data_IF_522234473052
#
_entry.id   IF_522234473052
#
_cell.length_a   1.000
_cell.length_b   1.000
_cell.length_c   1.000
_cell.angle_alpha   90.00
_cell.angle_beta   90.00
_cell.angle_gamma   90.00
#
_symmetry.space_group_name_H-M   'P 1'
#
loop_
_entity.id
_entity.type
_entity.pdbx_description
1 polymer ?
#
# COMPACT_ATOMS: atom_id res chain seq x y z
N UNK A 1 27.53 9.75 10.41
CA UNK A 1 27.91 9.40 9.50
C UNK A 1 26.31 8.83 8.65
N UNK A 2 26.07 9.96 7.59
CA UNK A 2 24.78 9.36 7.29
C UNK A 2 24.66 8.44 6.49
N UNK A 3 23.74 7.55 6.85
CA UNK A 3 23.67 6.46 5.72
C UNK A 3 22.82 7.27 4.27
N UNK A 4 23.48 6.86 3.40
CA UNK A 4 22.68 7.02 2.22
C UNK A 4 21.46 6.26 2.09
N UNK A 5 20.04 6.70 2.52
CA UNK A 5 19.03 6.35 1.79
C UNK A 5 19.00 6.13 -0.01
N UNK A 6 19.85 5.14 -0.53
CA UNK A 6 19.64 5.22 -1.78
C UNK A 6 18.80 4.23 -1.98
N UNK A 7 17.60 5.25 -2.50
CA UNK A 7 16.15 4.41 -3.24
C UNK A 7 16.49 3.44 -3.87
N UNK A 8 15.11 2.86 -4.15
CA UNK A 8 16.02 1.14 -5.23
C UNK A 8 16.27 1.77 -6.56
N UNK A 9 17.08 1.36 -7.20
CA UNK A 9 17.80 1.49 -8.52
C UNK A 9 16.46 1.04 -9.36
N UNK A 10 16.22 2.46 -10.32
CA UNK A 10 14.98 2.61 -10.78
C UNK A 10 15.55 1.81 -12.28
N UNK A 11 16.56 1.94 -12.62
CA UNK A 11 17.38 1.51 -14.02
C UNK A 11 17.54 0.13 -14.04
N UNK A 12 18.42 -0.25 -12.51
CA UNK A 12 18.44 -1.35 -12.07
C UNK A 12 17.12 -2.31 -12.28
N UNK A 13 16.30 -2.18 -11.45
CA UNK A 13 14.77 -2.86 -11.66
C UNK A 13 14.15 -2.63 -12.72
N UNK A 14 14.14 -1.32 -13.98
CA UNK A 14 13.61 -1.89 -15.32
C UNK A 14 14.87 -2.66 -16.34
N UNK A 15 16.19 -3.25 -15.78
CA UNK A 15 16.87 -4.04 -16.29
C UNK A 15 16.74 -5.25 -16.22
N UNK A 16 15.75 -5.87 -15.04
CA UNK A 16 15.85 -7.31 -14.78
C UNK A 16 15.11 -7.87 -15.62
N UNK A 17 15.35 -9.09 -15.74
CA UNK A 17 14.70 -10.00 -16.55
C UNK A 17 14.44 -11.26 -16.05
N UNK A 18 13.21 -12.60 -16.40
CA UNK A 18 13.76 -13.76 -16.49
C UNK A 18 14.94 -14.36 -16.61
N UNK A 19 15.15 -15.57 -15.75
CA UNK A 19 16.66 -16.17 -15.37
C UNK A 19 17.96 -15.45 -15.16
N UNK A 20 17.23 -14.18 -14.47
CA UNK A 20 18.48 -13.69 -13.66
C UNK A 20 18.59 -14.04 -12.57
N UNK A 21 19.39 -14.51 -11.49
CA UNK A 21 19.31 -14.65 -10.09
C UNK A 21 18.18 -13.97 -8.88
N UNK A 22 18.31 -13.98 -7.97
CA UNK A 22 17.65 -13.52 -7.04
C UNK A 22 18.35 -11.99 -6.36
N UNK A 23 20.01 -12.42 -6.62
CA UNK A 23 20.99 -11.51 -6.28
C UNK A 23 20.88 -10.03 -7.22
N UNK A 24 20.24 -9.72 -8.28
CA UNK A 24 19.87 -8.88 -9.19
C UNK A 24 18.28 -8.41 -8.41
N UNK A 25 17.71 -8.88 -7.83
CA UNK A 25 16.78 -8.15 -7.27
C UNK A 25 17.24 -7.42 -5.80
N UNK A 26 17.75 -7.82 -5.35
CA UNK A 26 18.60 -8.05 -4.11
C UNK A 26 19.35 -5.86 -4.11
N UNK A 27 20.17 -6.59 -5.30
CA UNK A 27 21.24 -5.20 -5.48
C UNK A 27 20.28 -4.68 -5.99
N UNK A 28 19.31 -4.53 -6.94
CA UNK A 28 18.14 -3.50 -7.48
C UNK A 28 17.38 -3.02 -6.68
N UNK A 29 16.73 -3.72 -5.54
CA UNK A 29 16.12 -2.76 -4.37
C UNK A 29 17.04 -2.10 -3.33
N UNK A 30 17.69 -2.80 -3.34
CA UNK A 30 18.95 -1.87 -2.42
C UNK A 30 18.41 -2.07 -0.91
N UNK A 31 18.59 -0.80 0.09
CA UNK A 31 18.10 -1.07 1.24
C UNK A 31 16.19 -1.08 1.39
N UNK A 32 15.92 -1.09 0.33
CA UNK A 32 14.32 -1.95 0.78
C UNK A 32 14.13 -3.44 0.30
N UNK A 33 15.37 -4.07 -0.24
CA UNK A 33 15.36 -5.75 -0.32
C UNK A 33 14.98 -6.33 1.25
N UNK A 34 13.82 -6.81 1.13
CA UNK A 34 13.27 -8.17 1.77
C UNK A 34 13.46 -9.32 1.63
N UNK A 35 13.83 -10.40 2.17
CA UNK A 35 13.47 -11.97 1.23
C UNK A 35 12.04 -12.22 1.46
N UNK A 36 11.70 -12.85 -0.06
CA UNK A 36 10.59 -13.16 0.23
C UNK A 36 9.86 -14.21 1.72
N UNK A 37 9.06 -13.93 2.10
CA UNK A 37 8.95 -15.49 3.17
C UNK A 37 7.92 -16.50 2.37
N UNK A 38 8.30 -17.59 3.35
CA UNK A 38 8.24 -18.86 2.63
C UNK A 38 6.74 -19.23 2.03
N UNK A 39 5.67 -18.61 2.11
CA UNK A 39 4.47 -18.85 2.53
C UNK A 39 4.49 -18.08 0.92
N UNK A 40 4.94 -17.22 0.69
CA UNK A 40 4.51 -16.13 -0.13
C UNK A 40 4.93 -16.92 -1.60
N UNK A 41 5.45 -17.68 -1.89
CA UNK A 41 6.18 -18.72 -2.92
C UNK A 41 6.94 -17.70 -4.17
N UNK A 42 7.96 -17.32 -3.39
CA UNK A 42 8.86 -16.53 -4.51
C UNK A 42 8.24 -14.84 -4.75
N UNK A 43 6.98 -14.88 -4.08
CA UNK A 43 6.98 -13.16 -4.54
C UNK A 43 7.44 -12.37 -3.59
N UNK A 44 7.98 -11.19 -4.36
CA UNK A 44 8.59 -10.09 -3.75
C UNK A 44 7.63 -9.07 -4.10
N UNK A 45 7.12 -8.37 -3.12
CA UNK A 45 5.98 -7.37 -3.52
C UNK A 45 6.19 -6.07 -2.94
N UNK A 46 7.42 -5.66 -1.78
CA UNK A 46 7.61 -4.84 -1.60
C UNK A 46 7.50 -3.16 -2.16
N UNK A 47 8.08 -3.28 -3.02
CA UNK A 47 8.03 -1.90 -3.90
C UNK A 47 6.82 -1.46 -5.03
N UNK A 48 5.79 -2.54 -4.35
CA UNK A 48 4.12 -2.91 -5.55
C UNK A 48 3.88 -1.36 -5.41
N UNK A 49 3.58 -1.16 -3.81
CA UNK A 49 2.83 0.32 -3.63
C UNK A 49 3.96 1.96 -4.20
N UNK A 50 4.97 1.66 -4.00
CA UNK A 50 5.82 2.85 -4.15
C UNK A 50 6.74 3.08 -5.54
N UNK A 51 6.75 2.13 -5.91
CA UNK A 51 7.38 1.94 -7.27
C UNK A 51 6.53 1.28 -8.67
N UNK A 52 5.85 0.43 -8.29
CA UNK A 52 4.81 -0.47 -8.93
C UNK A 52 5.73 -1.85 -9.89
N UNK A 53 6.47 -2.31 -8.86
CA UNK A 53 7.16 -3.21 -9.30
C UNK A 53 6.63 -4.88 -8.44
N UNK A 54 6.65 -5.60 -8.71
CA UNK A 54 6.80 -6.80 -8.53
C UNK A 54 7.18 -8.28 -9.15
N UNK A 55 8.40 -8.96 -8.41
CA UNK A 55 8.93 -10.07 -8.80
C UNK A 55 8.92 -11.18 -8.15
N UNK A 56 8.76 -12.59 -9.03
CA UNK A 56 7.86 -13.76 -8.61
C UNK A 56 9.25 -14.79 -9.56
N UNK A 57 9.84 -15.23 -7.97
CA UNK A 57 11.11 -16.69 -8.31
C UNK A 57 10.70 -17.15 -8.37
N UNK A 58 10.88 -18.24 -9.25
CA UNK A 58 10.50 -19.84 -9.63
C UNK A 58 11.33 -20.23 -8.40
N UNK A 59 10.93 -22.00 -8.82
CA UNK A 59 11.95 -22.94 -7.51
C UNK A 59 12.94 -23.13 -7.66
N UNK A 60 14.27 -22.63 -8.44
CA UNK A 60 15.30 -22.62 -8.49
C UNK A 60 15.99 -21.07 -8.05
N UNK A 61 15.07 -20.16 -7.46
CA UNK A 61 14.96 -19.07 -7.21
C UNK A 61 15.95 -17.68 -8.37
N UNK A 62 15.72 -18.04 -8.99
CA UNK A 62 15.79 -17.58 -10.76
C UNK A 62 14.16 -16.45 -10.81
N UNK A 63 14.39 -15.49 -11.54
CA UNK A 63 13.57 -14.48 -11.65
C UNK A 63 12.37 -15.26 -12.83
N UNK A 64 11.60 -15.84 -12.18
CA UNK A 64 10.45 -15.93 -13.22
C UNK A 64 9.40 -15.09 -14.02
N UNK A 65 9.29 -14.57 -13.25
CA UNK A 65 8.07 -13.07 -13.64
C UNK A 65 8.55 -11.87 -13.42
N UNK A 66 8.26 -10.17 -13.72
CA UNK A 66 8.42 -9.23 -13.19
C UNK A 66 6.90 -8.82 -13.81
N UNK A 67 6.19 -7.67 -12.78
CA UNK A 67 4.84 -6.98 -13.25
C UNK A 67 5.51 -5.94 -12.77
N UNK A 68 5.45 -4.89 -13.98
CA UNK A 68 5.62 -3.67 -13.70
C UNK A 68 4.07 -3.05 -14.34
N UNK A 69 3.15 -2.15 -13.34
CA UNK A 69 1.95 -1.27 -13.62
C UNK A 69 2.22 -0.01 -13.40
N UNK A 70 1.48 1.19 -13.98
CA UNK A 70 1.56 2.34 -14.42
C UNK A 70 2.46 3.47 -12.93
N UNK A 71 2.57 3.14 -12.26
CA UNK A 71 3.70 3.62 -11.00
C UNK A 71 4.86 3.78 -11.55
N UNK A 72 5.35 2.80 -12.31
CA UNK A 72 6.80 2.44 -13.09
C UNK A 72 6.96 3.21 -13.70
N UNK A 73 7.43 4.73 -14.01
CA UNK A 73 6.84 5.61 -15.04
C UNK A 73 8.84 5.61 -15.88
N UNK A 74 8.92 3.88 -16.21
CA UNK A 74 10.12 3.87 -17.19
C UNK A 74 9.92 3.17 -18.55
N UNK A 75 11.02 2.89 -19.10
CA UNK A 75 10.72 2.22 -20.63
C UNK A 75 11.67 0.56 -19.81
N UNK A 76 10.46 -0.58 -20.09
CA UNK A 76 10.83 -2.14 -19.84
C UNK A 76 10.73 -2.55 -21.35
N UNK A 77 12.36 -3.47 -21.44
CA UNK A 77 12.10 -3.99 -22.67
C UNK A 77 11.74 -3.43 -23.73
N UNK A 78 12.10 -2.10 -24.00
CA UNK A 78 11.96 -1.22 -25.42
C UNK A 78 10.58 -0.57 -24.82
N UNK A 79 9.80 -1.17 -24.58
CA UNK A 79 8.34 -0.20 -24.39
C UNK A 79 7.99 0.69 -23.13
N UNK A 80 8.01 2.31 -23.47
CA UNK A 80 7.81 3.13 -22.41
C UNK A 80 6.16 2.59 -21.69
N UNK A 81 6.59 3.06 -20.41
CA UNK A 81 4.99 2.94 -19.73
C UNK A 81 4.35 4.31 -20.11
N UNK A 82 2.96 3.81 -20.13
CA UNK A 82 1.94 5.32 -20.57
C UNK A 82 2.53 5.62 -21.89
N UNK A 83 2.67 5.03 -22.75
CA UNK A 83 2.80 5.30 -24.18
C UNK A 83 1.47 5.24 -24.88
N UNK A 84 1.11 6.09 -25.62
CA UNK A 84 0.20 6.30 -26.42
C UNK A 84 -0.33 5.03 -27.40
N UNK A 85 -1.08 4.52 -27.45
CA UNK A 85 -1.36 3.10 -28.39
C UNK A 85 -0.79 3.54 -29.56
N UNK A 86 -1.22 4.75 -30.62
CA UNK A 86 -1.15 5.12 -31.67
C UNK A 86 0.88 5.32 -31.88
N UNK A 87 1.49 5.59 -30.87
CA UNK A 87 2.99 6.00 -30.59
C UNK A 87 4.08 4.35 -30.39
N UNK A 88 3.12 3.68 -29.73
CA UNK A 88 3.41 2.48 -29.54
C UNK A 88 3.51 1.65 -30.64
N UNK A 89 2.97 1.35 -31.78
CA UNK A 89 2.71 0.87 -33.13
C UNK A 89 4.63 1.38 -33.70
N UNK A 90 4.46 2.18 -33.90
CA UNK A 90 5.75 3.24 -34.05
C UNK A 90 7.01 2.56 -33.59
N UNK A 91 6.94 2.80 -31.76
CA UNK A 91 8.03 2.91 -31.47
C UNK A 91 8.13 1.54 -31.32
N UNK A 92 7.65 0.25 -31.05
CA UNK A 92 7.81 -1.04 -30.64
C UNK A 92 7.13 -1.75 -31.79
N UNK A 93 8.03 -1.60 -33.06
CA UNK A 93 7.12 -2.36 -34.50
C UNK A 93 6.85 -3.62 -34.18
N UNK A 94 7.93 -4.69 -33.33
CA UNK A 94 7.88 -5.94 -33.12
C UNK A 94 6.78 -6.43 -31.88
N UNK A 95 5.74 -5.60 -31.79
CA UNK A 95 4.73 -5.63 -30.83
C UNK A 95 3.79 -6.36 -31.41
N UNK A 96 2.86 -7.69 -31.16
CA UNK A 96 1.96 -7.85 -31.56
C UNK A 96 1.17 -7.24 -30.65
N UNK A 97 -0.03 -6.07 -31.30
CA UNK A 97 -0.93 -5.83 -31.00
C UNK A 97 -2.76 -6.49 -30.83
N UNK A 98 -3.26 -7.12 -30.20
CA UNK A 98 -4.15 -7.62 -30.16
C UNK A 98 -5.79 -6.93 -30.44
N UNK A 99 -6.77 -7.51 -30.26
CA UNK A 99 -8.32 -6.93 -30.28
C UNK A 99 -8.35 -6.61 -28.75
N UNK A 100 -9.73 -5.66 -28.77
CA UNK A 100 -10.42 -5.15 -27.70
C UNK A 100 -10.62 -6.53 -27.28
N UNK A 101 -10.44 -6.36 -25.86
CA UNK A 101 -11.29 -7.10 -24.96
C UNK A 101 -12.82 -7.05 -25.00
N UNK A 102 -13.17 -8.49 -25.06
CA UNK A 102 -14.61 -8.38 -24.88
C UNK A 102 -15.25 -7.98 -23.34
N UNK A 103 -14.41 -8.90 -22.26
CA UNK A 103 -14.49 -8.82 -21.15
C UNK A 103 -14.23 -7.33 -20.02
N UNK A 104 -13.20 -6.32 -20.90
CA UNK A 104 -12.92 -5.20 -20.72
C UNK A 104 -12.95 -4.34 -21.44
N UNK A 105 -14.02 -3.16 -21.57
CA UNK A 105 -13.89 -2.09 -22.75
C UNK A 105 -12.77 -1.13 -22.45
N UNK A 106 -12.15 -0.72 -23.85
CA UNK A 106 -10.90 -0.08 -24.33
C UNK A 106 -9.77 -0.85 -23.29
N UNK A 107 -9.37 -2.19 -23.37
CA UNK A 107 -8.46 -2.74 -23.11
C UNK A 107 -7.91 -3.42 -23.89
N UNK A 108 -6.76 -3.03 -24.49
CA UNK A 108 -6.09 -4.50 -25.35
C UNK A 108 -4.62 -4.72 -25.22
N UNK A 109 -4.13 -5.80 -25.45
CA UNK A 109 -3.05 -6.65 -25.33
C UNK A 109 -1.92 -6.48 -26.01
N UNK A 110 -0.61 -5.95 -26.04
CA UNK A 110 0.45 -6.17 -26.81
C UNK A 110 1.45 -7.15 -26.44
N UNK A 111 1.95 -8.06 -27.16
CA UNK A 111 2.87 -9.25 -27.12
C UNK A 111 4.03 -9.24 -27.77
N UNK A 112 5.45 -9.29 -27.33
CA UNK A 112 6.42 -9.23 -28.31
C UNK A 112 7.13 -10.71 -27.39
N UNK A 113 7.83 -10.90 -28.12
CA UNK A 113 9.22 -12.17 -27.68
C UNK A 113 10.65 -11.76 -27.31
N UNK A 114 11.03 -11.50 -26.38
CA UNK A 114 12.34 -11.32 -25.51
C UNK A 114 13.21 -12.50 -25.87
N UNK A 115 14.62 -12.37 -25.95
CA UNK A 115 15.60 -13.68 -25.76
C UNK A 115 15.11 -14.36 -24.16
N UNK A 116 14.73 -13.53 -23.36
CA UNK A 116 14.79 -14.11 -21.99
C UNK A 116 13.14 -14.68 -21.22
N UNK A 117 12.11 -14.62 -22.22
CA UNK A 117 10.98 -14.89 -22.14
C UNK A 117 9.81 -13.79 -23.09
N UNK A 118 9.03 -13.79 -22.35
CA UNK A 118 7.62 -13.12 -23.37
C UNK A 118 7.68 -11.64 -22.57
N UNK A 119 7.17 -10.78 -23.45
CA UNK A 119 6.96 -9.45 -22.98
C UNK A 119 5.34 -9.05 -23.48
N UNK A 120 4.51 -8.81 -21.83
CA UNK A 120 2.68 -8.94 -22.19
C UNK A 120 2.71 -6.89 -21.91
N UNK A 121 2.05 -6.03 -22.26
CA UNK A 121 1.74 -5.07 -21.99
C UNK A 121 0.36 -5.02 -21.85
N UNK A 122 -0.43 -4.68 -21.12
CA UNK A 122 -1.59 -4.10 -21.51
C UNK A 122 -1.97 -2.51 -21.04
N UNK A 123 -2.43 -2.51 -22.37
CA UNK A 123 -2.95 -1.17 -22.86
C UNK A 123 -4.31 -0.73 -22.64
N UNK A 124 -4.68 0.56 -21.30
CA UNK A 124 -6.13 0.52 -20.98
C UNK A 124 -6.63 2.08 -21.61
N UNK A 125 -7.52 2.57 -21.97
CA UNK A 125 -7.42 4.31 -22.25
C UNK A 125 -6.70 4.30 -22.88
N UNK A 126 -6.18 3.61 -24.26
CA UNK A 126 -5.24 4.29 -25.01
C UNK A 126 -4.05 4.08 -24.83
N UNK A 127 -3.24 3.74 -23.61
CA UNK A 127 -2.33 3.68 -22.92
C UNK A 127 -1.72 3.05 -22.26
N UNK A 128 -0.25 2.34 -22.05
CA UNK A 128 0.09 1.58 -21.94
C UNK A 128 0.19 1.54 -20.22
N UNK A 129 -0.23 0.74 -19.43
CA UNK A 129 -1.07 0.64 -17.80
C UNK A 129 -0.27 -0.91 -17.14
N UNK A 130 0.27 -1.82 -17.76
CA UNK A 130 1.63 -2.34 -17.42
C UNK A 130 1.57 -3.21 -18.51
N UNK A 131 3.07 -3.55 -17.96
CA UNK A 131 3.68 -4.03 -18.03
C UNK A 131 4.35 -5.85 -17.66
N UNK A 132 4.37 -6.83 -18.79
CA UNK A 132 4.64 -7.85 -17.57
C UNK A 132 5.92 -8.70 -18.25
N UNK A 133 6.85 -9.25 -18.06
CA UNK A 133 8.01 -9.89 -18.61
C UNK A 133 7.73 -11.41 -18.17
N UNK A 134 7.54 -12.47 -18.90
CA UNK A 134 7.86 -13.56 -18.03
C UNK A 134 8.38 -14.92 -18.53
N UNK A 135 9.33 -15.60 -18.25
CA UNK A 135 9.42 -17.32 -18.73
C UNK A 135 8.43 -18.05 -18.52
N UNK A 136 7.55 -18.56 -19.62
CA UNK A 136 6.87 -19.16 -19.55
C UNK A 136 7.07 -20.68 -19.35
N UNK A 137 7.92 -20.93 -19.12
CA UNK A 137 8.68 -22.43 -18.52
C UNK A 137 8.91 -22.47 -17.00
N UNK A 138 8.99 -20.73 -16.46
CA UNK A 138 9.18 -20.88 -14.97
C UNK A 138 8.03 -21.48 -14.07
N UNK A 139 9.08 -22.67 -13.34
CA UNK A 139 7.96 -23.08 -12.39
C UNK A 139 7.85 -22.52 -11.30
N UNK A 140 6.70 -22.15 -10.24
CA UNK A 140 6.55 -21.45 -9.04
C UNK A 140 6.49 -22.55 -7.79
N UNK A 141 6.62 -21.84 -6.32
CA UNK A 141 6.12 -22.38 -5.31
C UNK A 141 4.55 -22.08 -5.37
N UNK A 142 3.80 -22.54 -5.34
CA UNK A 142 2.58 -22.50 -4.67
C UNK A 142 2.12 -21.14 -3.01
N UNK A 143 1.47 -20.68 -3.15
CA UNK A 143 1.53 -19.71 -1.75
C UNK A 143 0.38 -20.29 -0.79
N UNK A 144 0.92 -20.40 0.18
CA UNK A 144 0.49 -20.80 1.28
C UNK A 144 -0.25 -19.35 2.59
N UNK A 145 -0.99 -19.90 3.05
CA UNK A 145 -1.53 -18.41 4.00
C UNK A 145 -0.32 -18.08 5.07
N UNK A 146 -0.24 -17.24 5.16
CA UNK A 146 0.84 -16.75 6.30
C UNK A 146 0.42 -17.47 7.59
N UNK A 147 1.81 -17.92 8.28
CA UNK A 147 1.45 -18.16 9.83
C UNK A 147 0.91 -16.90 10.68
N UNK A 148 -0.47 -17.66 11.13
CA UNK A 148 -1.66 -16.25 11.99
C UNK A 148 -0.73 -16.51 13.26
N UNK A 149 -0.16 -15.96 13.91
CA UNK A 149 0.21 -15.35 15.34
C UNK A 149 -1.17 -15.63 16.42
N UNK A 150 -1.01 -16.36 17.63
CA UNK A 150 -2.24 -16.52 18.21
C UNK A 150 -2.63 -14.90 18.40
N UNK A 151 -4.12 -14.23 18.70
CA UNK A 151 -4.63 -13.45 19.18
C UNK A 151 -4.19 -13.32 20.61
N UNK A 152 -3.92 -12.34 20.70
CA UNK A 152 -3.75 -11.79 22.14
C UNK A 152 -3.85 -10.31 22.99
N UNK A 153 -3.90 -10.33 24.28
CA UNK A 153 -4.30 -8.85 25.28
C UNK A 153 -5.39 -8.60 25.26
N UNK A 154 -6.04 -7.39 25.42
CA UNK A 154 -6.85 -6.78 24.98
C UNK A 154 -7.06 -6.34 23.76
N UNK A 155 -8.47 -6.22 23.37
CA UNK A 155 -9.26 -5.49 22.32
C UNK A 155 -8.26 -3.58 21.85
N UNK A 156 -7.58 -3.70 20.38
CA UNK A 156 -7.21 -2.69 20.66
C UNK A 156 -5.69 -2.64 21.00
N UNK A 157 -5.00 -3.10 21.73
CA UNK A 157 -3.89 -3.25 22.30
C UNK A 157 -3.08 -3.19 20.94
N UNK A 158 -1.61 -2.33 21.05
CA UNK A 158 -1.31 -1.44 22.31
C UNK A 158 -2.39 0.05 22.17
N UNK A 159 -3.10 0.32 21.21
CA UNK A 159 -4.05 1.12 21.32
C UNK A 159 -5.35 0.75 22.55
N UNK A 160 -6.01 2.45 22.97
CA UNK A 160 -6.82 1.91 24.25
C UNK A 160 -7.96 2.10 22.83
N UNK A 161 -8.07 2.32 21.81
CA UNK A 161 -9.16 2.26 20.71
C UNK A 161 -8.57 0.91 19.69
N UNK A 162 -9.91 0.12 19.31
CA UNK A 162 -9.41 -0.71 18.77
C UNK A 162 -9.33 -0.22 16.74
N UNK A 163 -10.16 0.46 16.58
CA UNK A 163 -10.49 0.89 15.34
C UNK A 163 -8.91 1.62 14.88
N UNK A 164 -8.63 2.61 15.87
CA UNK A 164 -7.35 3.09 15.56
C UNK A 164 -6.30 1.93 15.71
N UNK A 165 -6.22 0.98 16.33
CA UNK A 165 -5.49 -0.46 15.74
C UNK A 165 -5.69 -0.43 14.40
N UNK A 166 -6.79 -0.87 13.99
CA UNK A 166 -6.99 -0.94 12.29
C UNK A 166 -6.78 -0.24 11.44
N UNK A 167 -6.80 1.33 11.90
CA UNK A 167 -6.19 2.13 10.91
C UNK A 167 -4.85 1.96 10.29
N UNK A 168 -4.04 1.51 11.94
CA UNK A 168 -2.45 1.77 11.79
C UNK A 168 -2.14 0.20 10.90
N UNK A 169 -2.79 -0.94 11.03
CA UNK A 169 -2.73 -2.37 10.40
C UNK A 169 -2.74 -2.01 9.25
N UNK A 170 -3.87 -1.24 8.36
CA UNK A 170 -4.11 -0.70 7.31
C UNK A 170 -2.89 -0.11 6.75
N UNK A 171 -2.17 1.01 7.20
CA UNK A 171 -0.77 1.30 6.95
C UNK A 171 0.04 0.48 7.00
N UNK A 172 0.29 -0.30 7.75
CA UNK A 172 1.10 -1.62 7.60
C UNK A 172 0.89 -2.90 6.43
N UNK A 173 -0.09 -2.81 6.24
CA UNK A 173 -0.62 -3.57 4.67
C UNK A 173 -0.34 -2.93 3.91
N UNK A 174 -0.39 -1.83 3.61
CA UNK A 174 -0.05 -1.01 2.14
C UNK A 174 1.35 -1.13 2.13
N UNK A 175 1.82 -0.81 3.14
CA UNK A 175 3.45 -0.77 2.92
C UNK A 175 4.63 -1.99 3.10
N UNK A 176 3.46 -3.67 2.93
CA UNK A 176 4.10 -4.54 3.05
C UNK A 176 4.75 -4.97 4.42
N UNK A 177 4.43 -3.87 5.29
CA UNK A 177 5.36 -4.04 6.85
C UNK A 177 4.42 -5.31 7.56
N UNK A 178 3.04 -5.69 7.43
CA UNK A 178 2.12 -6.35 7.46
C UNK A 178 1.76 -7.67 6.73
N UNK A 179 1.85 -8.86 7.17
CA UNK A 179 1.05 -9.76 6.09
C UNK A 179 -0.05 -10.65 6.92
N UNK A 180 -1.02 -10.53 6.16
CA UNK A 180 -2.11 -11.53 6.94
C UNK A 180 -2.48 -12.32 5.22
N UNK A 181 -1.93 -12.49 4.41
CA UNK A 181 -2.36 -12.98 3.89
C UNK A 181 -3.65 -12.71 2.28
N UNK A 182 -4.53 -13.28 1.73
CA UNK A 182 -5.59 -12.36 1.40
C UNK A 182 -7.08 -12.42 2.47
N UNK A 183 -7.69 -11.40 2.61
CA UNK A 183 -8.97 -11.64 3.07
C UNK A 183 -9.62 -13.61 3.64
N UNK A 184 -9.79 -14.11 2.56
CA UNK A 184 -10.25 -15.16 2.05
C UNK A 184 -9.51 -16.00 3.20
N UNK A 185 -7.90 -16.26 3.03
CA UNK A 185 -7.01 -16.76 3.78
C UNK A 185 -7.41 -16.73 5.56
N UNK A 186 -7.16 -15.25 5.82
CA UNK A 186 -7.52 -15.43 6.94
C UNK A 186 -8.82 -15.48 7.83
N UNK A 187 -10.21 -15.17 6.70
CA UNK A 187 -11.25 -15.81 7.44
C UNK A 187 -11.24 -17.12 6.83
N UNK A 188 -10.42 -17.96 6.63
CA UNK A 188 -10.81 -19.41 6.65
C UNK A 188 -10.13 -19.95 7.47
N UNK A 189 -8.82 -19.52 8.23
CA UNK A 189 -8.34 -19.31 9.51
C UNK A 189 -8.99 -19.37 10.51
N UNK A 190 -9.77 -18.07 11.19
CA UNK A 190 -10.57 -17.53 11.98
C UNK A 190 -12.23 -18.27 12.12
N UNK A 191 -12.33 -19.31 11.02
CA UNK A 191 -13.64 -19.86 11.10
C UNK A 191 -13.63 -21.21 10.76
N UNK A 192 -11.99 -21.59 10.66
CA UNK A 192 -11.56 -22.91 10.24
C UNK A 192 -12.35 -23.86 9.24
N UNK A 193 -12.81 -23.16 7.84
CA UNK A 193 -13.61 -23.35 6.95
C UNK A 193 -13.42 -22.47 5.76
N UNK A 194 -13.55 -22.91 4.46
CA UNK A 194 -13.11 -21.93 3.05
C UNK A 194 -14.72 -21.09 3.61
N UNK A 195 -14.72 -19.80 2.99
CA UNK A 195 -15.62 -18.80 3.10
C UNK A 195 -16.74 -18.68 1.90
N UNK A 196 -17.37 -18.42 1.88
CA UNK A 196 -18.66 -18.58 1.06
C UNK A 196 -18.56 -17.34 0.74
N UNK A 197 -18.47 -16.19 -0.14
CA UNK A 197 -18.53 -15.04 -0.50
C UNK A 197 -20.13 -14.55 -0.74
N UNK A 198 -20.94 -15.26 -1.59
CA UNK A 198 -22.68 -15.14 -1.48
C UNK A 198 -23.19 -15.17 0.28
N UNK A 199 -22.65 -15.70 0.80
CA UNK A 199 -23.08 -16.12 2.15
C UNK A 199 -22.39 -15.21 3.11
N UNK A 200 -21.63 -15.00 3.48
CA UNK A 200 -20.08 -14.26 4.22
C UNK A 200 -20.14 -13.18 4.29
N UNK A 201 -19.54 -12.60 2.82
CA UNK A 201 -19.46 -11.26 1.90
C UNK A 201 -20.18 -9.86 2.52
N UNK A 202 -21.37 -10.11 2.90
CA UNK A 202 -22.14 -9.17 2.85
C UNK A 202 -22.33 -8.60 4.55
N UNK A 203 -21.89 -9.67 5.12
CA UNK A 203 -22.15 -9.21 6.68
C UNK A 203 -20.54 -8.82 7.38
N UNK A 204 -20.62 -8.01 8.47
CA UNK A 204 -19.13 -8.55 8.80
C UNK A 204 -19.04 -9.96 9.90
N UNK A 205 -17.87 -10.28 9.57
CA UNK A 205 -17.67 -11.72 10.43
C UNK A 205 -16.50 -11.46 11.79
N UNK A 206 -17.51 -11.35 12.85
CA UNK A 206 -17.35 -11.26 14.05
C UNK A 206 -15.89 -11.56 14.47
N UNK A 207 -15.54 -13.28 14.16
CA UNK A 207 -14.45 -13.72 14.44
C UNK A 207 -13.14 -12.80 13.64
N UNK A 208 -13.62 -12.48 12.77
CA UNK A 208 -12.17 -11.67 11.45
C UNK A 208 -11.92 -10.74 12.82
N UNK A 209 -12.94 -9.73 12.99
CA UNK A 209 -12.54 -8.66 13.75
C UNK A 209 -12.11 -8.77 15.12
N UNK A 210 -12.63 -10.17 15.95
CA UNK A 210 -12.03 -10.33 17.19
C UNK A 210 -11.04 -10.49 17.26
N UNK A 211 -10.01 -11.61 16.18
CA UNK A 211 -8.38 -11.64 15.48
C UNK A 211 -8.00 -10.56 15.29
N UNK A 212 -8.60 -9.52 14.47
CA UNK A 212 -7.62 -8.60 13.97
C UNK A 212 -7.48 -7.75 15.19
N UNK A 213 -8.31 -7.59 16.02
CA UNK A 213 -8.07 -6.08 17.22
C UNK A 213 -7.28 -6.65 18.21
N UNK A 214 -7.05 -8.19 18.15
CA UNK A 214 -6.16 -8.25 18.95
C UNK A 214 -4.85 -9.26 18.47
N UNK A 215 -4.98 -8.94 17.27
CA UNK A 215 -3.86 -9.07 16.64
C UNK A 215 -2.25 -8.48 17.03
N UNK A 216 -0.65 -9.59 17.39
CA UNK A 216 -0.12 -8.78 18.36
C UNK A 216 0.93 -8.00 17.35
N UNK A 217 0.47 -6.66 17.54
CA UNK A 217 1.76 -5.98 16.96
C UNK A 217 3.02 -5.53 17.64
N UNK A 218 4.20 -5.68 16.87
CA UNK A 218 5.24 -5.50 16.97
C UNK A 218 6.00 -4.05 17.17
N UNK A 219 6.94 -3.28 18.14
CA UNK A 219 7.25 -2.20 18.24
C UNK A 219 8.21 -1.46 17.03
N UNK A 220 8.59 -2.56 16.42
CA UNK A 220 9.21 -2.40 14.61
C UNK A 220 7.88 -2.14 14.05
N UNK A 221 6.94 -2.99 13.47
CA UNK A 221 5.91 -2.56 13.00
C UNK A 221 5.32 -1.24 13.02
N UNK A 222 4.79 -0.81 14.27
CA UNK A 222 4.48 0.87 14.75
C UNK A 222 5.30 1.80 14.91
N UNK A 223 6.93 1.15 14.60
CA UNK A 223 7.70 2.20 13.95
C UNK A 223 7.90 2.36 12.36
N UNK A 224 7.89 1.56 12.27
CA UNK A 224 7.20 1.41 10.02
C UNK A 224 6.14 2.11 9.93
N UNK A 225 5.58 2.22 10.63
CA UNK A 225 4.46 3.43 9.80
C UNK A 225 5.20 4.54 9.84
N UNK A 226 4.81 5.60 8.31
CA UNK A 226 5.20 6.75 8.45
C UNK A 226 3.96 7.37 7.60
N UNK A 227 3.04 6.93 7.07
CA UNK A 227 1.58 7.64 6.85
C UNK A 227 0.74 6.66 7.44
N UNK A 228 -0.58 7.47 7.80
CA UNK A 228 -1.75 6.63 8.13
C UNK A 228 -2.77 7.21 7.16
N UNK A 229 -4.22 6.90 7.33
CA UNK A 229 -5.30 7.44 6.61
C UNK A 229 -6.35 6.89 7.45
N UNK A 230 -7.09 7.68 7.42
CA UNK A 230 -8.50 6.85 8.03
C UNK A 230 -9.62 7.71 6.79
N UNK A 231 -10.52 6.01 6.25
CA UNK A 231 -11.32 6.50 5.10
C UNK A 231 -11.89 4.94 5.16
N UNK A 232 -13.15 4.64 4.64
CA UNK A 232 -13.66 3.54 4.58
C UNK A 232 -12.84 2.25 3.49
N UNK A 233 -12.31 2.77 2.58
CA UNK A 233 -11.71 2.39 1.56
C UNK A 233 -10.11 1.53 1.84
N UNK A 234 -9.76 1.89 3.28
CA UNK A 234 -8.60 1.45 3.50
C UNK A 234 -8.43 0.02 3.34
N UNK A 235 -7.33 -0.63 3.66
CA UNK A 235 -7.27 -1.92 2.75
C UNK A 235 -7.47 -3.13 3.98
N UNK A 236 -7.85 -3.05 5.15
CA UNK A 236 -8.17 -3.46 6.52
C UNK A 236 -9.76 -3.94 6.50
N UNK A 237 -10.44 -3.10 6.19
CA UNK A 237 -11.55 -3.38 6.35
C UNK A 237 -12.27 -5.29 5.48
N UNK A 238 -11.77 -5.21 4.39
CA UNK A 238 -12.49 -6.38 3.26
C UNK A 238 -11.79 -7.60 4.23
N UNK A 239 -10.73 -7.44 5.33
CA UNK A 239 -10.31 -9.14 5.84
C UNK A 239 -11.34 -9.46 7.51
N UNK A 240 -12.58 -8.52 7.75
CA UNK A 240 -13.52 -8.75 8.16
C UNK A 240 -14.74 -8.03 7.64
N UNK A 241 -15.20 -7.90 6.92
CA UNK A 241 -16.30 -7.69 6.07
C UNK A 241 -16.10 -7.09 4.74
N UNK A 242 -15.85 -7.96 3.67
CA UNK A 242 -16.04 -7.99 2.46
C UNK A 242 -16.69 -6.80 1.52
N UNK A 243 -17.79 -6.97 1.39
CA UNK A 243 -18.49 -6.08 0.52
C UNK A 243 -19.03 -4.90 1.61
N UNK A 244 -18.33 -4.95 2.50
CA UNK A 244 -18.72 -3.13 3.32
C UNK A 244 -18.56 -2.15 2.53
N UNK A 245 -20.06 -1.27 2.46
CA UNK A 245 -19.57 0.22 1.32
C UNK A 245 -18.92 0.84 2.27
N UNK A 246 -18.53 1.28 3.08
CA UNK A 246 -17.66 2.08 4.11
C UNK A 246 -18.84 3.01 4.57
N UNK A 247 -20.01 2.97 4.32
CA UNK A 247 -21.11 3.51 5.34
C UNK A 247 -20.90 2.71 6.57
N UNK A 248 -21.59 3.26 7.62
CA UNK A 248 -22.22 2.36 9.13
C UNK A 248 -20.70 2.32 9.81
N UNK A 249 -20.94 3.08 11.61
CA UNK A 249 -20.10 3.10 12.47
C UNK A 249 -19.62 2.56 13.31
N UNK A 250 -19.23 1.33 12.93
CA UNK A 250 -18.76 -0.23 13.58
C UNK A 250 -17.15 0.32 14.05
N UNK A 251 -16.53 1.14 12.62
CA UNK A 251 -15.08 0.76 12.58
C UNK A 251 -14.97 3.01 12.77
N UNK A 252 -15.72 3.30 13.25
CA UNK A 252 -15.14 4.84 13.86
C UNK A 252 -14.74 4.60 14.85
N UNK A 253 -13.33 5.17 15.01
CA UNK A 253 -12.06 5.45 15.61
C UNK A 253 -12.65 6.68 17.03
N UNK A 254 -12.83 6.35 18.03
CA UNK A 254 -13.36 7.52 18.92
C UNK A 254 -12.00 8.10 19.84
N UNK A 255 -11.05 7.61 19.84
CA UNK A 255 -9.68 7.87 20.65
C UNK A 255 -8.40 7.61 19.61
N UNK A 256 -7.77 8.94 19.25
CA UNK A 256 -6.67 9.27 19.04
C UNK A 256 -5.57 9.19 19.76
N UNK A 257 -5.69 9.60 20.84
CA UNK A 257 -4.39 9.62 21.84
C UNK A 257 -3.30 9.15 21.54
N UNK A 258 -3.06 7.61 21.35
CA UNK A 258 -2.38 6.79 21.46
C UNK A 258 -1.91 6.62 20.07
N UNK A 259 -1.83 7.90 19.22
CA UNK A 259 -1.40 7.41 17.69
C UNK A 259 0.41 7.91 18.29
N UNK A 260 0.77 8.83 19.10
CA UNK A 260 2.34 9.13 19.34
C UNK A 260 3.35 7.27 19.49
N UNK A 261 2.40 6.42 19.16
CA UNK A 261 3.06 5.21 19.39
C UNK A 261 3.57 4.44 17.86
N UNK A 262 2.89 5.44 17.16
CA UNK A 262 3.54 5.34 15.87
C UNK A 262 4.79 6.64 15.46
N UNK A 263 5.76 6.34 16.35
CA UNK A 263 7.06 7.30 16.19
C UNK A 263 7.68 7.89 15.26
N UNK A 264 7.46 7.29 14.12
CA UNK A 264 8.26 7.26 12.86
C UNK A 264 6.62 8.38 11.93
N UNK A 265 5.95 8.36 12.02
CA UNK A 265 4.96 8.62 11.45
C UNK A 265 5.06 10.61 10.90
N UNK A 266 4.92 10.63 9.48
CA UNK A 266 5.21 11.40 8.73
C UNK A 266 4.26 12.10 8.00
N UNK A 267 2.74 11.74 7.99
CA UNK A 267 1.70 11.77 7.54
C UNK A 267 0.81 11.47 8.09
N UNK A 268 -0.54 12.29 8.08
CA UNK A 268 -1.68 11.57 8.40
C UNK A 268 -2.73 12.48 7.23
N UNK A 269 -4.13 11.34 7.08
CA UNK A 269 -4.98 12.22 6.32
C UNK A 269 -6.62 11.50 6.82
N UNK A 270 -7.23 12.49 6.96
CA UNK A 270 -8.25 12.30 8.00
C UNK A 270 -9.29 12.85 7.11
N UNK A 271 -9.81 11.57 6.44
CA UNK A 271 -11.41 11.52 4.83
C UNK A 271 -12.50 11.64 5.60
N UNK A 272 -12.97 10.29 6.59
CA UNK A 272 -13.96 9.77 7.43
C UNK A 272 -13.66 8.93 8.63
N UNK A 273 -14.10 7.89 9.19
CA UNK A 273 -14.27 7.31 10.10
C UNK A 273 -14.06 7.68 11.35
N UNK A 274 -14.12 8.88 11.59
CA UNK A 274 -13.96 9.79 13.07
C UNK A 274 -15.03 11.79 12.86
N UNK A 275 -15.72 11.11 13.79
CA UNK A 275 -16.81 12.49 14.06
C UNK A 275 -15.88 13.92 13.87
N UNK A 276 -14.80 13.73 14.32
CA UNK A 276 -13.95 15.01 15.21
C UNK A 276 -12.45 14.80 15.31
N UNK A 277 -11.47 15.63 14.87
CA UNK A 277 -10.53 15.29 15.53
C UNK A 277 -9.27 16.58 15.99
N UNK A 278 -8.84 15.46 17.13
CA UNK A 278 -7.97 16.68 18.24
C UNK A 278 -6.75 16.51 17.57
N UNK A 279 -6.29 17.65 17.14
CA UNK A 279 -5.14 17.97 16.69
C UNK A 279 -3.55 17.81 18.28
N UNK A 280 -4.25 18.37 18.92
CA UNK A 280 -3.00 18.14 20.22
C UNK A 280 -2.49 16.25 20.53
N UNK A 281 -3.49 15.74 19.64
CA UNK A 281 -2.77 14.20 19.83
C UNK A 281 -1.51 14.00 18.85
N UNK A 282 -1.32 14.65 18.08
CA UNK A 282 -0.13 14.77 16.83
C UNK A 282 1.38 15.66 17.16
N UNK A 283 0.94 16.74 18.16
CA UNK A 283 1.80 17.60 18.55
C UNK A 283 3.39 16.74 19.58
N UNK A 284 3.11 15.18 19.94
CA UNK A 284 4.74 14.33 20.15
C UNK A 284 5.14 13.77 19.19
N UNK A 285 4.54 13.76 17.99
CA UNK A 285 4.79 12.97 16.48
C UNK A 285 6.06 14.04 15.87
N UNK A 286 7.32 13.89 16.62
CA UNK A 286 8.81 15.01 16.03
C UNK A 286 9.13 14.90 14.45
N UNK A 287 8.03 13.69 13.95
CA UNK A 287 8.57 13.49 12.52
C UNK A 287 7.52 13.84 11.76
N UNK A 288 6.35 14.70 11.92
CA UNK A 288 5.00 14.71 11.44
C UNK A 288 5.58 16.04 10.17
N UNK A 289 5.05 15.78 9.13
CA UNK A 289 5.80 16.57 7.66
C UNK A 289 4.09 17.27 7.34
N UNK A 290 3.08 16.18 7.78
CA UNK A 290 1.95 16.50 6.48
C UNK A 290 0.33 16.13 7.42
N UNK A 291 -0.48 16.82 7.43
CA UNK A 291 -1.85 16.82 7.81
C UNK A 291 -2.75 17.03 6.63
N UNK A 292 -3.61 16.18 6.47
CA UNK A 292 -4.85 16.40 5.66
C UNK A 292 -6.13 16.15 6.18
N UNK A 293 -6.49 17.71 6.85
CA UNK A 293 -8.17 16.89 7.70
C UNK A 293 -9.46 17.10 7.24
N UNK A 294 -10.16 16.19 6.60
CA UNK A 294 -11.54 16.89 5.97
C UNK A 294 -12.92 16.83 7.15
N UNK A 295 -12.59 16.46 8.16
CA UNK A 295 -13.29 15.96 9.58
C UNK A 295 -13.45 17.24 10.27
N UNK A 296 -14.31 17.76 11.14
CA UNK A 296 -14.29 18.96 11.90
C UNK A 296 -12.98 18.46 13.08
N UNK A 297 -12.03 19.74 12.77
CA UNK A 297 -10.82 19.96 13.97
C UNK A 297 -11.17 20.14 14.98
N UNK A 298 -10.33 19.98 16.29
CA UNK A 298 -10.13 20.93 17.56
C UNK A 298 -8.90 21.37 17.93
N UNK A 299 -8.78 22.10 18.49
CA UNK A 299 -7.38 22.78 18.90
C UNK A 299 -5.95 23.36 18.01
N UNK A 300 -6.89 23.64 16.98
CA UNK A 300 -6.04 24.04 15.67
C UNK A 300 -4.30 24.57 16.22
N UNK A 301 -4.91 24.92 17.46
CA UNK A 301 -3.64 26.31 17.97
C UNK A 301 -1.83 25.13 17.76
N UNK A 302 -2.26 23.45 18.39
CA UNK A 302 -1.63 22.98 18.46
C UNK A 302 -0.39 22.94 17.12
N UNK A 303 -1.15 22.79 15.90
CA UNK A 303 0.09 22.79 14.52
C UNK A 303 1.28 23.66 14.88
N UNK A 304 1.23 24.97 15.66
CA UNK A 304 1.92 25.89 15.91
C UNK A 304 3.21 25.40 16.34
N UNK A 305 3.04 23.86 17.09
CA UNK A 305 4.30 22.97 18.49
C UNK A 305 4.57 21.67 17.79
N UNK A 306 4.12 21.95 15.99
CA UNK A 306 4.70 20.51 15.28
C UNK A 306 5.91 21.08 14.69
N UNK A 307 7.17 21.46 14.49
CA UNK A 307 8.26 21.27 14.68
C UNK A 307 8.66 21.12 12.91
N UNK A 308 8.36 20.45 12.60
CA UNK A 308 8.32 19.61 11.56
C UNK A 308 7.46 19.65 10.11
N UNK A 309 6.06 20.11 10.65
CA UNK A 309 5.07 20.34 9.42
C UNK A 309 5.63 21.17 8.68
N UNK A 310 5.23 20.44 7.44
CA UNK A 310 5.65 21.56 5.70
C UNK A 310 4.72 21.66 5.32
N UNK A 311 3.06 20.75 5.69
CA UNK A 311 2.10 21.15 4.98
C UNK A 311 0.59 20.70 5.67
N UNK A 312 -0.37 21.71 5.46
CA UNK A 312 -1.41 21.43 6.68
C UNK A 312 -2.49 21.67 5.83
N UNK A 313 -3.77 21.47 5.82
CA UNK A 313 -5.06 21.79 4.94
C UNK A 313 -6.23 21.09 5.74
N UNK A 314 -7.32 21.81 4.66
CA UNK A 314 -8.76 21.38 5.13
C UNK A 314 -9.27 21.44 5.82
N UNK A 315 -8.74 22.63 6.74
CA UNK A 315 -9.26 23.23 8.19
C UNK A 315 -10.82 24.32 7.86
N UNK A 316 -11.89 23.90 8.14
CA UNK A 316 -13.10 25.26 8.22
C UNK A 316 -12.31 26.43 8.59
N UNK A 317 -12.24 27.09 7.73
CA UNK A 317 -11.85 28.71 7.92
C UNK A 317 -13.30 29.67 8.89
N UNK A 318 -12.23 30.19 9.80
CA UNK A 318 -13.05 30.60 10.50
C UNK A 318 -11.92 31.71 10.88
N UNK A 319 -12.35 33.18 11.87
CA UNK A 319 -11.18 34.53 11.76
C UNK A 319 -9.82 33.72 13.12
N UNK A 320 -10.36 33.19 13.82
CA UNK A 320 -9.38 32.32 14.43
C UNK A 320 -8.39 30.83 13.95
N UNK A 321 -8.78 30.08 12.94
CA UNK A 321 -8.24 29.38 12.03
C UNK A 321 -7.55 29.90 11.39
N UNK A 322 -7.73 31.55 10.83
CA UNK A 322 -7.20 32.07 9.83
C UNK A 322 -5.32 33.20 10.93
N UNK A 323 -5.72 33.38 12.07
CA UNK A 323 -4.33 33.56 12.44
C UNK A 323 -3.34 32.58 12.95
N UNK A 324 -4.09 31.53 12.94
CA UNK A 324 -3.09 29.82 13.29
C UNK A 324 -1.83 29.80 11.61
N UNK A 325 -3.49 29.57 10.46
CA UNK A 325 -2.61 29.66 9.30
C UNK A 325 -1.58 30.95 8.52
N UNK A 326 -2.11 31.55 8.59
CA UNK A 326 -1.14 33.09 8.20
C UNK A 326 0.47 32.57 9.19
N UNK A 327 0.18 32.05 10.70
CA UNK A 327 1.06 32.21 11.49
C UNK A 327 2.27 30.89 10.99
N UNK A 328 1.55 29.91 10.45
CA UNK A 328 2.18 28.72 9.59
C UNK A 328 2.76 29.12 8.34
N UNK A 329 2.03 29.91 7.48
CA UNK A 329 2.67 30.28 5.99
C UNK A 329 3.62 31.29 6.32
N UNK A 330 3.74 31.93 7.50
CA UNK A 330 5.36 32.86 7.91
C UNK A 330 6.82 31.97 8.65
N UNK A 331 6.48 30.45 8.86
CA UNK A 331 7.00 29.69 9.04
C UNK A 331 7.67 28.99 7.94
N UNK A 332 6.75 29.13 6.53
CA UNK A 332 7.37 28.45 5.61
C UNK A 332 6.03 26.97 4.98
N UNK A 333 5.42 26.90 6.12
CA UNK A 333 4.07 25.58 6.19
C UNK A 333 3.35 25.75 4.72
N UNK A 334 3.38 25.21 3.94
CA UNK A 334 1.32 24.72 2.92
C UNK A 334 0.61 24.78 3.18
N UNK A 335 -0.42 25.67 3.49
CA UNK A 335 -1.70 25.90 3.97
C UNK A 335 -2.88 25.07 2.59
N UNK A 336 -3.51 24.67 2.54
CA UNK A 336 -4.61 24.61 1.80
C UNK A 336 -5.83 24.76 2.46
#
# INVERSE_FOLDING_TARGET
>A
MAASNNPADVGALAALRPGMPVTAVEKAMGSSWRAPAPHKGGLVDVLENTYGVTVRLDRNGLIGRIDFNSRFKQTIGGVPMGIKLTDLRHTVPDMQIGEESKLRKNSRFGTMRLAEGELTARITYDTVYEIVISNPDAEYVEPTAPPYPAASGAPGAPFSDPNLKLAVMSALLRFKMLDLGTPEQLATHVLGRPVDLEQDGYELIPQALDYLVRYPLTAEQLAAVDWIQFDGGEEIYPYAWYFWSGEEGIFDIRNTSDIHLCVNLRGISVISMIDRFDLRTLVSLQKLEWISIHVPSENLGALLDMPSLKKAGHFKANNATREVLDKLEKRGVQVN
#
